data_IF_272402519628
#
_entry.id   IF_272402519628
#
_cell.length_a   1.000
_cell.length_b   1.000
_cell.length_c   1.000
_cell.angle_alpha   90.00
_cell.angle_beta   90.00
_cell.angle_gamma   90.00
#
_symmetry.space_group_name_H-M   'P 1'
#
loop_
_entity.id
_entity.type
_entity.pdbx_description
1 polymer ?
#
# COMPACT_ATOMS: atom_id res chain seq x y z
N UNK A 1 -17.93 -11.76 2.81
CA UNK A 1 -17.85 -10.05 2.77
C UNK A 1 -17.35 -9.40 1.97
N UNK A 2 -17.71 -9.10 1.02
CA UNK A 2 -16.93 -8.20 -0.36
C UNK A 2 -16.51 -7.31 -0.33
N UNK A 3 -14.53 -7.39 -0.09
CA UNK A 3 -13.91 -6.05 -0.07
C UNK A 3 -14.33 -5.03 -0.91
N UNK A 4 -14.73 -3.49 -0.82
CA UNK A 4 -14.88 -2.44 -1.89
C UNK A 4 -13.28 -2.16 -2.20
N UNK A 5 -13.07 -1.90 -3.21
CA UNK A 5 -11.66 -0.85 -3.31
C UNK A 5 -12.60 0.36 -3.38
N UNK A 6 -11.85 1.42 -2.73
CA UNK A 6 -12.06 2.97 -2.90
C UNK A 6 -11.69 3.17 -4.20
N UNK A 7 -12.71 4.57 -4.11
CA UNK A 7 -12.89 5.10 -5.75
C UNK A 7 -11.38 5.79 -6.37
N UNK A 8 -10.36 6.55 -5.17
CA UNK A 8 -9.19 6.87 -5.72
C UNK A 8 -8.21 5.47 -6.31
N UNK A 9 -8.34 4.26 -6.17
CA UNK A 9 -7.27 2.98 -6.79
C UNK A 9 -8.58 3.03 -7.78
N UNK A 10 -9.30 2.85 -8.37
CA UNK A 10 -10.16 1.68 -9.10
C UNK A 10 -9.53 1.62 -10.46
N UNK A 11 -8.68 2.83 -11.06
CA UNK A 11 -7.54 2.59 -11.92
C UNK A 11 -6.68 1.60 -11.99
N UNK A 12 -6.64 1.14 -10.84
CA UNK A 12 -5.30 -0.26 -10.84
C UNK A 12 -6.01 -1.66 -10.14
N UNK A 13 -7.46 -1.37 -10.67
CA UNK A 13 -8.31 -2.71 -10.12
C UNK A 13 -7.89 -3.86 -11.28
N UNK A 14 -7.69 -3.24 -12.38
CA UNK A 14 -7.70 -4.43 -13.59
C UNK A 14 -6.20 -4.73 -14.35
N UNK A 15 -5.30 -3.83 -13.13
CA UNK A 15 -3.72 -4.48 -13.75
C UNK A 15 -3.69 -5.78 -12.79
N UNK A 16 -2.75 -6.58 -12.90
CA UNK A 16 -2.31 -7.74 -12.43
C UNK A 16 -1.01 -7.20 -11.64
N UNK A 17 -1.73 -6.68 -10.37
CA UNK A 17 -0.86 -6.18 -9.02
C UNK A 17 -1.30 -6.52 -7.61
N UNK A 18 -1.83 -7.46 -7.38
CA UNK A 18 -3.05 -7.67 -6.53
C UNK A 18 -2.61 -9.33 -5.99
N UNK A 19 -2.45 -9.28 -4.79
CA UNK A 19 -2.75 -10.72 -4.23
C UNK A 19 -3.90 -10.11 -2.54
N UNK A 20 -4.00 -11.79 -2.40
CA UNK A 20 -4.53 -11.82 -0.58
C UNK A 20 -3.51 -11.83 0.09
N UNK A 21 -3.45 -11.90 1.45
CA UNK A 21 -2.29 -12.03 2.39
C UNK A 21 -3.35 -12.34 3.90
N UNK A 22 -2.37 -13.09 4.25
CA UNK A 22 -3.08 -13.33 5.97
C UNK A 22 -1.46 -13.14 6.86
N UNK A 23 -2.17 -13.11 8.26
CA UNK A 23 -1.40 -13.06 9.05
C UNK A 23 -0.76 -14.08 9.82
N UNK A 24 0.78 -14.23 9.85
CA UNK A 24 0.99 -15.37 10.60
C UNK A 24 2.25 -15.06 11.69
N UNK A 25 1.60 -15.21 12.99
CA UNK A 25 2.74 -14.41 14.10
C UNK A 25 3.04 -13.59 13.49
N UNK A 26 2.85 -12.59 13.28
CA UNK A 26 3.00 -11.25 13.42
C UNK A 26 3.29 -11.08 11.81
N UNK A 27 3.62 -11.87 11.37
CA UNK A 27 3.98 -11.76 9.49
C UNK A 27 2.80 -11.63 8.38
N UNK A 28 2.67 -10.58 8.02
CA UNK A 28 1.54 -10.48 6.44
C UNK A 28 2.47 -11.11 5.54
N UNK A 29 1.81 -12.57 5.17
CA UNK A 29 2.12 -13.43 4.21
C UNK A 29 1.36 -13.35 2.85
N UNK A 30 1.46 -13.20 1.70
CA UNK A 30 0.78 -12.61 0.70
C UNK A 30 0.45 -14.26 0.12
N UNK A 31 -0.28 -14.28 -0.96
CA UNK A 31 -1.20 -14.93 -1.25
C UNK A 31 -1.44 -15.04 -2.81
N UNK A 32 -0.85 -16.04 -3.57
CA UNK A 32 -1.12 -15.62 -4.98
C UNK A 32 -2.84 -15.82 -5.35
N UNK A 33 -3.31 -15.13 -6.11
CA UNK A 33 -4.81 -15.56 -6.23
C UNK A 33 -4.71 -16.72 -7.47
N UNK A 34 -3.71 -17.26 -7.81
CA UNK A 34 -3.63 -18.29 -8.46
C UNK A 34 -3.38 -19.86 -7.87
N UNK A 35 -2.26 -20.01 -7.17
CA UNK A 35 -1.72 -21.32 -6.11
C UNK A 35 -0.65 -20.96 -5.14
N UNK A 36 -0.64 -21.30 -4.01
CA UNK A 36 0.85 -21.35 -3.06
C UNK A 36 1.00 -19.58 -2.45
N UNK A 37 1.92 -19.25 -2.42
CA UNK A 37 2.36 -17.60 -1.92
C UNK A 37 2.62 -17.17 -3.00
N UNK A 38 2.25 -15.47 -2.78
CA UNK A 38 2.83 -14.50 -3.68
C UNK A 38 3.49 -14.27 -3.49
N UNK A 39 5.11 -14.14 -4.63
CA UNK A 39 6.46 -13.65 -5.04
C UNK A 39 6.27 -12.15 -4.89
N UNK A 40 6.91 -10.91 -4.12
CA UNK A 40 6.87 -9.66 -4.73
C UNK A 40 8.07 -9.34 -5.30
N UNK A 41 8.94 -10.45 -6.32
CA UNK A 41 9.21 -9.88 -7.24
C UNK A 41 9.24 -11.37 -8.77
N UNK A 42 7.44 -11.88 -8.25
CA UNK A 42 6.97 -12.53 -9.42
C UNK A 42 5.68 -12.18 -9.59
N UNK A 43 5.97 -11.36 -10.86
CA UNK A 43 4.36 -10.99 -11.75
C UNK A 43 3.13 -11.66 -11.91
N UNK A 44 3.69 -13.00 -12.09
CA UNK A 44 3.10 -14.25 -13.03
C UNK A 44 2.18 -14.94 -11.24
N UNK A 45 2.59 -14.59 -9.84
CA UNK A 45 1.98 -14.73 -8.65
C UNK A 45 0.74 -13.77 -8.24
N UNK A 46 0.87 -12.65 -9.24
CA UNK A 46 -0.22 -11.32 -8.93
C UNK A 46 -1.57 -11.79 -9.74
N UNK A 47 -2.76 -10.74 -9.45
CA UNK A 47 -4.10 -10.66 -10.29
C UNK A 47 -4.60 -9.54 -10.36
N UNK A 48 -5.81 -9.52 -10.78
CA UNK A 48 -7.07 -8.62 -10.40
C UNK A 48 -6.76 -8.25 -8.98
N UNK A 49 -7.60 -7.31 -8.55
CA UNK A 49 -8.17 -6.89 -7.52
C UNK A 49 -9.36 -7.93 -7.37
N UNK A 50 -10.71 -8.17 -8.45
CA UNK A 50 -10.87 -9.29 -8.51
C UNK A 50 -10.72 -10.82 -7.79
N UNK A 51 -10.00 -10.76 -8.56
CA UNK A 51 -9.39 -12.33 -8.11
C UNK A 51 -8.62 -12.11 -6.93
N UNK A 52 -8.05 -11.33 -6.24
CA UNK A 52 -7.65 -10.98 -5.07
C UNK A 52 -8.64 -11.33 -3.98
N UNK A 53 -9.66 -10.49 -4.44
CA UNK A 53 -10.85 -10.37 -3.17
C UNK A 53 -11.28 -11.68 -3.25
N UNK A 54 -11.69 -12.82 -4.49
CA UNK A 54 -12.56 -13.88 -4.34
C UNK A 54 -11.07 -14.82 -3.46
N UNK A 55 -10.17 -14.67 -3.49
CA UNK A 55 -9.10 -15.46 -2.92
C UNK A 55 -9.13 -15.17 -1.41
N UNK A 56 -9.71 -14.14 -1.10
CA UNK A 56 -10.06 -13.75 0.11
C UNK A 56 -10.74 -14.46 0.95
N UNK A 57 -12.24 -13.88 0.32
CA UNK A 57 -13.36 -15.05 0.56
C UNK A 57 -13.19 -16.00 0.89
N UNK A 58 -12.86 -16.68 -0.15
CA UNK A 58 -12.64 -18.32 -0.49
C UNK A 58 -11.60 -18.78 0.82
N UNK A 59 -10.90 -18.52 0.80
CA UNK A 59 -9.56 -18.92 1.63
C UNK A 59 -9.16 -18.23 3.08
N UNK A 60 -10.63 -17.39 3.40
CA UNK A 60 -10.46 -17.07 4.83
C UNK A 60 -9.54 -15.76 5.17
N UNK A 61 -8.85 -15.19 4.30
CA UNK A 61 -7.69 -14.13 4.38
C UNK A 61 -8.41 -12.67 4.58
N UNK A 62 -7.55 -12.05 5.22
CA UNK A 62 -8.33 -11.08 6.14
C UNK A 62 -8.34 -9.72 4.88
N UNK A 63 -7.48 -9.49 3.75
CA UNK A 63 -7.96 -8.32 3.17
C UNK A 63 -6.47 -8.33 1.86
N UNK A 64 -6.65 -7.41 1.14
CA UNK A 64 -5.93 -7.15 0.16
C UNK A 64 -4.31 -6.36 0.17
N UNK A 65 -3.83 -6.84 -0.58
CA UNK A 65 -2.42 -6.25 -0.68
C UNK A 65 -2.22 -5.69 -2.45
N UNK A 66 -1.52 -4.94 -2.67
CA UNK A 66 -1.02 -4.40 -4.06
C UNK A 66 0.35 -4.19 -3.68
N UNK A 67 0.69 -4.72 -4.96
CA UNK A 67 2.28 -4.39 -5.10
C UNK A 67 2.61 -2.94 -5.97
N UNK A 68 4.10 -2.79 -5.26
CA UNK A 68 4.18 -1.76 -5.84
C UNK A 68 5.75 -1.83 -7.25
N UNK A 69 5.61 -0.66 -8.00
CA UNK A 69 6.01 -0.78 -9.44
C UNK A 69 5.41 -0.36 -10.28
N UNK A 70 6.07 -0.19 -11.21
CA UNK A 70 5.64 0.73 -12.81
C UNK A 70 5.00 1.56 -12.74
N UNK A 71 5.46 2.60 -12.19
CA UNK A 71 5.00 4.18 -11.34
C UNK A 71 4.26 3.95 -10.32
N UNK A 72 3.98 2.77 -9.78
CA UNK A 72 3.34 3.20 -8.68
C UNK A 72 3.93 2.85 -7.09
N UNK A 73 4.02 3.83 -6.65
CA UNK A 73 5.10 3.57 -5.38
C UNK A 73 4.40 3.78 -3.75
N UNK A 74 4.99 3.29 -2.83
CA UNK A 74 4.03 3.31 -1.24
C UNK A 74 5.16 4.21 -0.38
N UNK A 75 4.34 4.74 0.50
CA UNK A 75 5.28 5.13 1.44
C UNK A 75 4.75 5.04 2.86
N UNK A 76 5.71 4.48 3.40
CA UNK A 76 4.55 4.03 4.96
C UNK A 76 5.42 4.82 5.84
N UNK A 77 4.18 5.21 6.82
CA UNK A 77 5.13 5.91 7.89
C UNK A 77 4.94 5.61 9.57
N UNK A 78 5.62 5.10 10.01
CA UNK A 78 5.82 4.00 11.30
C UNK A 78 5.49 5.16 12.31
N UNK A 79 4.38 4.54 13.47
CA UNK A 79 4.35 4.52 14.71
C UNK A 79 3.91 6.64 14.49
N UNK A 80 3.33 7.05 13.94
CA UNK A 80 2.40 8.48 13.80
C UNK A 80 1.33 8.83 14.30
N UNK A 81 0.53 8.22 14.69
CA UNK A 81 -0.68 8.15 15.32
C UNK A 81 -1.02 7.81 16.62
N UNK A 82 -1.06 8.54 17.59
CA UNK A 82 -1.01 8.12 19.19
C UNK A 82 -2.26 7.73 19.65
N UNK A 83 -2.54 7.53 20.91
CA UNK A 83 -3.40 6.76 21.55
C UNK A 83 -4.78 7.37 21.17
N UNK A 84 -4.99 8.60 21.05
CA UNK A 84 -5.49 9.32 20.82
C UNK A 84 -6.25 9.58 19.38
N UNK A 85 -5.37 8.97 18.27
CA UNK A 85 -5.96 8.80 16.87
C UNK A 85 -5.27 10.18 16.18
N UNK A 86 -4.50 10.71 16.83
CA UNK A 86 -3.34 12.56 16.70
C UNK A 86 -2.55 11.99 15.67
N UNK A 87 -2.91 12.64 14.60
CA UNK A 87 -1.34 12.67 13.33
C UNK A 87 -0.20 13.57 14.25
N UNK A 88 1.33 12.70 14.10
CA UNK A 88 2.09 13.71 14.40
C UNK A 88 2.31 15.41 13.43
N UNK A 89 2.75 16.20 13.87
CA UNK A 89 2.59 17.20 12.80
C UNK A 89 3.46 17.19 11.62
N UNK A 90 4.61 16.44 11.96
CA UNK A 90 6.02 16.16 10.74
C UNK A 90 4.63 15.17 9.51
N UNK A 91 4.26 14.55 10.25
CA UNK A 91 3.58 13.31 9.27
C UNK A 91 2.39 13.57 8.67
N UNK A 92 1.56 14.99 8.92
CA UNK A 92 0.10 15.48 8.78
C UNK A 92 0.60 16.07 7.43
N UNK A 93 2.20 17.17 7.58
CA UNK A 93 2.69 17.88 6.80
C UNK A 93 3.19 17.36 5.40
N UNK A 94 3.73 16.01 5.79
CA UNK A 94 4.18 14.82 4.78
C UNK A 94 2.90 14.87 3.81
N UNK A 95 2.17 14.22 4.55
CA UNK A 95 0.85 13.67 4.11
C UNK A 95 0.23 14.69 3.16
N UNK A 96 0.05 15.84 3.40
CA UNK A 96 -0.63 17.50 2.79
C UNK A 96 0.23 17.29 1.40
N UNK A 97 1.31 17.40 1.81
CA UNK A 97 2.30 17.93 0.63
C UNK A 97 2.70 16.65 -0.50
N UNK A 98 2.13 15.18 -0.24
CA UNK A 98 1.88 14.93 -1.42
C UNK A 98 1.06 14.50 -1.65
N UNK A 99 0.02 14.60 -1.15
CA UNK A 99 -1.53 15.47 -1.61
C UNK A 99 -2.42 14.04 -2.23
N UNK A 100 -1.80 12.42 -2.18
CA UNK A 100 -2.07 11.28 -3.03
C UNK A 100 -3.11 10.52 -1.79
N UNK A 101 -3.81 9.53 -2.33
CA UNK A 101 -3.91 8.62 -1.65
C UNK A 101 -3.71 7.88 -0.16
N UNK A 102 -3.91 8.43 0.83
CA UNK A 102 -3.66 7.73 2.24
C UNK A 102 -4.74 6.93 3.25
N UNK A 103 -4.32 6.21 3.91
CA UNK A 103 -5.36 5.18 4.68
C UNK A 103 -4.10 4.74 5.83
N UNK A 104 -4.78 4.73 7.42
CA UNK A 104 -4.26 4.41 8.07
C UNK A 104 -3.96 2.87 8.03
N UNK A 105 -2.64 2.33 8.18
CA UNK A 105 -1.95 1.04 8.34
C UNK A 105 -2.91 -0.02 8.93
N UNK A 106 -2.19 -1.27 8.55
CA UNK A 106 -3.14 -2.29 9.69
C UNK A 106 -2.89 -2.48 11.01
N UNK A 107 -1.82 -2.07 11.66
CA UNK A 107 -1.50 -1.64 13.33
C UNK A 107 -2.40 -0.55 13.62
N UNK A 108 -2.74 0.10 12.92
CA UNK A 108 -3.76 1.42 13.36
C UNK A 108 -2.34 2.56 14.18
N UNK A 109 -1.46 2.33 14.34
CA UNK A 109 -0.76 3.19 14.62
C UNK A 109 0.20 4.26 13.21
N UNK A 110 0.25 3.43 12.58
CA UNK A 110 1.28 4.28 11.09
C UNK A 110 -0.21 4.15 9.82
N UNK A 111 0.61 5.28 9.13
CA UNK A 111 -0.09 5.56 7.48
C UNK A 111 1.10 4.74 6.74
N UNK A 112 -0.30 4.74 5.49
CA UNK A 112 0.11 4.08 3.91
C UNK A 112 -0.40 4.98 3.32
N UNK A 113 0.51 5.57 2.26
CA UNK A 113 0.25 6.69 1.02
C UNK A 113 0.77 5.88 -0.37
N UNK A 114 -0.12 5.57 -1.16
CA UNK A 114 0.31 5.46 -2.52
C UNK A 114 -0.05 6.26 -3.25
N UNK A 115 1.18 6.65 -4.24
CA UNK A 115 1.07 7.54 -5.33
C UNK A 115 2.02 6.95 -6.70
N UNK A 116 1.84 8.12 -7.44
CA UNK A 116 2.37 7.69 -9.26
C UNK A 116 3.59 8.40 -8.57
N UNK A 117 4.71 7.75 -9.47
CA UNK A 117 5.76 8.80 -9.47
C UNK A 117 6.57 7.94 -10.99
N UNK A 118 7.43 8.60 -11.48
CA UNK A 118 7.94 8.18 -12.61
C UNK A 118 9.06 7.28 -12.26
N UNK A 119 9.37 6.03 -12.67
CA UNK A 119 10.28 5.33 -12.31
C UNK A 119 11.78 5.48 -12.39
N UNK A 120 12.29 6.44 -13.25
CA UNK A 120 12.79 7.50 -13.53
C UNK A 120 13.75 7.90 -12.69
N UNK A 121 12.66 8.65 -11.92
CA UNK A 121 13.19 9.87 -11.03
C UNK A 121 13.02 8.99 -9.27
N UNK A 122 12.39 8.34 -9.35
CA UNK A 122 12.08 7.69 -8.28
C UNK A 122 13.88 6.82 -8.19
N UNK A 123 14.62 7.25 -7.69
CA UNK A 123 15.95 6.67 -7.51
C UNK A 123 15.55 5.38 -6.02
N UNK A 124 16.78 5.32 -5.56
CA UNK A 124 16.56 4.13 -4.62
C UNK A 124 15.76 4.27 -3.44
N UNK A 125 14.79 3.97 -3.08
CA UNK A 125 14.30 4.38 -2.01
C UNK A 125 13.76 3.15 -1.36
N UNK A 126 15.02 3.19 -0.40
CA UNK A 126 14.89 2.28 0.63
C UNK A 126 14.74 2.94 2.12
N UNK A 127 15.06 3.76 2.32
CA UNK A 127 15.45 4.43 3.20
C UNK A 127 15.13 5.96 3.71
N UNK A 128 14.09 6.90 3.78
CA UNK A 128 14.27 8.10 3.61
C UNK A 128 15.14 8.64 5.02
N UNK A 129 14.31 7.98 5.88
CA UNK A 129 14.72 8.70 7.33
C UNK A 129 14.08 7.80 8.69
N UNK A 130 15.14 6.32 9.28
CA UNK A 130 14.64 5.58 9.70
C UNK A 130 14.13 6.69 10.91
N UNK A 131 15.05 7.54 11.14
CA UNK A 131 14.75 8.34 12.97
C UNK A 131 13.27 8.88 12.73
N UNK A 132 12.56 8.96 11.84
CA UNK A 132 11.51 9.30 11.77
C UNK A 132 10.26 8.25 11.23
N UNK A 133 11.09 6.90 11.01
CA UNK A 133 10.48 5.89 10.69
C UNK A 133 9.00 6.35 9.32
N UNK A 134 10.14 6.82 8.63
CA UNK A 134 9.46 6.77 6.61
C UNK A 134 10.36 6.33 6.06
N UNK A 135 9.62 4.95 5.43
CA UNK A 135 10.49 4.18 3.88
C UNK A 135 9.23 4.51 2.69
N UNK A 136 10.10 4.72 1.68
CA UNK A 136 9.45 4.80 0.63
C UNK A 136 9.78 3.54 -0.52
N UNK A 137 9.08 3.18 -1.06
CA UNK A 137 8.94 1.73 -2.16
C UNK A 137 8.49 1.97 -2.95
N UNK A 138 9.47 1.51 -4.25
CA UNK A 138 8.50 1.59 -5.67
C UNK A 138 8.89 0.46 -6.18
N UNK A 139 9.49 -0.61 -5.67
CA UNK A 139 9.71 -2.14 -6.39
C UNK A 139 9.60 -3.29 -5.17
N UNK A 140 9.61 -4.64 -5.99
CA UNK A 140 9.76 -5.78 -4.62
C UNK A 140 9.21 -5.67 -3.40
N UNK A 141 7.73 -5.02 -3.04
CA UNK A 141 7.17 -4.78 -1.75
C UNK A 141 5.54 -4.62 -2.43
N UNK A 142 4.73 -5.01 -1.30
CA UNK A 142 3.58 -4.89 -1.56
C UNK A 142 3.01 -3.89 -0.31
N UNK A 143 1.78 -3.33 -0.39
CA UNK A 143 1.28 -2.84 0.94
C UNK A 143 -0.43 -3.83 1.19
N UNK A 144 -0.68 -3.20 2.20
CA UNK A 144 -1.38 -3.82 2.42
C UNK A 144 -2.85 -3.30 2.47
N UNK A 145 -3.84 -3.12 2.12
CA UNK A 145 -4.90 -2.16 1.85
C UNK A 145 -5.90 -2.58 2.87
N UNK A 146 -6.52 -1.62 3.91
CA UNK A 146 -7.49 -1.56 4.89
C UNK A 146 -8.99 -0.98 4.49
N UNK A 147 -8.69 -0.37 3.42
CA UNK A 147 -9.76 0.64 3.16
C UNK A 147 -9.95 1.68 4.39
N UNK A 148 -8.96 2.27 5.00
CA UNK A 148 -9.37 3.19 6.37
C UNK A 148 -8.64 4.31 5.81
N UNK A 149 -9.25 5.25 4.82
CA UNK A 149 -9.00 6.27 3.95
C UNK A 149 -8.68 7.62 5.13
N UNK A 150 -7.71 8.06 4.92
CA UNK A 150 -7.55 9.14 6.09
C UNK A 150 -8.37 10.25 5.28
N UNK A 151 -8.21 10.67 4.00
CA UNK A 151 -8.36 11.79 3.04
C UNK A 151 -9.08 11.45 1.79
N UNK A 152 -9.86 12.15 1.21
CA UNK A 152 -10.26 12.47 -0.30
C UNK A 152 -9.79 11.59 -1.43
N UNK A 153 -8.11 12.31 -1.27
CA UNK A 153 -7.33 12.53 -1.81
C UNK A 153 -7.12 11.51 -3.20
N UNK A 154 -7.82 11.59 -4.51
CA UNK A 154 -7.28 10.95 -5.52
C UNK A 154 -5.77 10.30 -5.20
N UNK A 155 -5.66 8.95 -6.18
CA UNK A 155 -4.38 8.76 -6.68
C UNK A 155 -4.20 9.59 -7.47
N UNK A 156 -2.51 10.41 -6.68
CA UNK A 156 -1.76 11.40 -7.91
C UNK A 156 -0.44 11.12 -7.90
N UNK A 157 0.15 11.60 -9.06
CA UNK A 157 1.75 11.76 -9.76
C UNK A 157 2.12 12.74 -8.48
N UNK A 158 3.16 12.21 -7.27
CA UNK A 158 4.13 12.94 -6.73
C UNK A 158 5.51 12.85 -6.69
N UNK A 159 5.54 12.83 -7.77
CA UNK A 159 7.48 12.72 -8.62
C UNK A 159 8.06 14.17 -8.09
N UNK A 160 7.74 14.76 -8.25
CA UNK A 160 8.40 16.24 -7.36
C UNK A 160 8.54 16.03 -6.45
N UNK A 161 7.39 15.42 -5.69
CA UNK A 161 7.60 15.64 -3.78
C UNK A 161 8.91 14.21 -3.37
N UNK A 162 8.67 13.26 -3.98
CA UNK A 162 9.54 12.02 -3.82
C UNK A 162 11.01 11.92 -4.39
N UNK A 163 11.18 13.25 -4.71
CA UNK A 163 13.06 13.38 -5.15
C UNK A 163 13.85 13.69 -4.07
#
# INVERSE_FOLDING_TARGET
MSISLPEALKELADQNRWVAWYDQDGRKIPKSVKTGNAKTNDPDTWGTFEQAAKTMDYKRYTVVGVMLGDGLIGIDLDHVIDSDGQIKDWAQKLIDQIGSYTEISPSGTGVHILAKADPKTVGMIGDADHRKGIEIYNHNRYFTLTGNQLNDNPLRDATEQVQ
#
